data_IF_969949088506
#
_entry.id   IF_969949088506
#
_cell.length_a   1.000
_cell.length_b   1.000
_cell.length_c   1.000
_cell.angle_alpha   90.00
_cell.angle_beta   90.00
_cell.angle_gamma   90.00
#
_symmetry.space_group_name_H-M   'P 1'
#
loop_
_entity.id
_entity.type
_entity.pdbx_description
1 polymer ?
#
# COMPACT_ATOMS: atom_id res chain seq x y z
N UNK A 1 20.80 12.15 -18.91
CA UNK A 1 19.54 12.39 -18.18
C UNK A 1 19.78 12.84 -16.59
N UNK A 2 19.11 14.26 -16.98
CA UNK A 2 19.65 15.36 -15.63
C UNK A 2 18.05 14.38 -14.87
N UNK A 3 18.31 14.76 -13.06
CA UNK A 3 17.08 14.73 -12.38
C UNK A 3 16.26 15.56 -12.45
N UNK A 4 16.00 16.65 -13.13
CA UNK A 4 14.68 17.47 -13.61
C UNK A 4 13.99 16.83 -14.41
N UNK A 5 14.95 16.21 -15.57
CA UNK A 5 14.14 15.81 -16.91
C UNK A 5 13.39 14.09 -16.50
N UNK A 6 14.56 13.50 -15.78
CA UNK A 6 14.02 12.29 -14.96
C UNK A 6 12.54 12.57 -14.28
N UNK A 7 12.25 13.36 -13.73
CA UNK A 7 10.93 14.04 -13.07
C UNK A 7 10.22 13.91 -14.09
N UNK A 8 9.69 14.87 -14.79
CA UNK A 8 9.59 15.57 -15.75
C UNK A 8 8.59 14.22 -16.95
N UNK A 9 9.83 13.21 -16.88
CA UNK A 9 9.37 12.31 -17.83
C UNK A 9 8.48 11.28 -17.11
N UNK A 10 7.98 11.47 -15.96
CA UNK A 10 7.78 10.28 -14.45
C UNK A 10 8.47 9.42 -14.53
N UNK A 11 9.73 9.40 -14.71
CA UNK A 11 10.31 8.02 -14.03
C UNK A 11 10.43 7.98 -12.48
N UNK A 12 10.67 9.04 -12.36
CA UNK A 12 10.53 9.87 -10.68
C UNK A 12 9.11 10.31 -10.10
N UNK A 13 9.47 10.17 -9.17
CA UNK A 13 7.94 10.84 -8.65
C UNK A 13 8.58 12.47 -7.78
N UNK A 14 9.34 12.60 -7.47
CA UNK A 14 10.36 13.60 -6.37
C UNK A 14 12.22 13.74 -6.93
N UNK A 15 12.34 14.97 -6.76
CA UNK A 15 13.92 15.39 -6.81
C UNK A 15 14.23 15.84 -5.31
N UNK A 16 14.99 15.78 -4.61
CA UNK A 16 15.68 16.45 -3.56
C UNK A 16 16.95 17.01 -3.67
N UNK A 17 17.46 17.88 -2.73
CA UNK A 17 18.76 18.41 -3.33
C UNK A 17 20.07 18.08 -2.83
N UNK A 18 20.05 16.60 -1.77
CA UNK A 18 21.03 15.89 -1.78
C UNK A 18 20.27 14.72 -0.65
N UNK A 19 21.36 13.29 -0.67
CA UNK A 19 21.08 12.56 -0.20
C UNK A 19 20.24 12.15 0.95
N UNK A 20 20.61 13.34 1.71
CA UNK A 20 20.42 12.98 3.91
C UNK A 20 18.45 13.43 3.28
N UNK A 21 17.93 14.11 2.45
CA UNK A 21 16.59 15.04 2.30
C UNK A 21 16.47 14.04 1.42
N UNK A 22 16.56 13.64 0.36
CA UNK A 22 16.10 12.24 0.15
C UNK A 22 15.68 10.98 0.83
N UNK A 23 16.60 10.46 1.56
CA UNK A 23 16.70 9.61 2.35
C UNK A 23 15.33 9.94 3.61
N UNK A 24 15.28 11.05 4.04
CA UNK A 24 14.29 11.38 5.21
C UNK A 24 13.07 11.55 4.37
N UNK A 25 13.13 12.10 3.23
CA UNK A 25 11.51 11.91 2.35
C UNK A 25 11.10 10.30 2.22
N UNK A 26 12.27 9.59 2.10
CA UNK A 26 11.66 8.24 1.64
C UNK A 26 11.22 7.64 2.79
N UNK A 27 12.04 7.47 3.89
CA UNK A 27 11.46 6.91 5.22
C UNK A 27 9.95 7.70 5.36
N UNK A 28 10.07 8.74 5.83
CA UNK A 28 8.39 9.80 5.92
C UNK A 28 7.68 8.79 4.86
N UNK A 29 7.49 8.69 3.94
CA UNK A 29 6.56 7.92 2.54
C UNK A 29 6.50 7.07 3.03
N UNK A 30 8.10 5.99 3.63
CA UNK A 30 7.70 4.42 3.78
C UNK A 30 6.79 4.27 5.25
N UNK A 31 6.65 5.33 6.01
CA UNK A 31 5.68 5.46 7.16
C UNK A 31 4.24 5.66 7.03
N UNK A 32 4.18 6.63 6.28
CA UNK A 32 2.83 7.02 5.78
C UNK A 32 2.06 5.51 4.87
N UNK A 33 2.83 4.38 4.12
CA UNK A 33 2.61 3.26 3.61
C UNK A 33 2.04 2.20 4.81
N UNK A 34 3.16 2.18 5.77
CA UNK A 34 3.05 1.08 6.76
C UNK A 34 2.09 1.73 7.83
N UNK A 35 1.65 2.90 7.90
CA UNK A 35 0.08 3.17 8.68
C UNK A 35 -1.09 2.57 8.04
N UNK A 36 -0.85 2.22 6.61
CA UNK A 36 -2.19 1.82 6.31
C UNK A 36 -2.04 0.01 6.33
N UNK A 37 -3.48 -0.12 6.10
CA UNK A 37 -3.98 -1.68 6.50
C UNK A 37 -3.11 -2.37 5.72
N UNK A 38 -2.10 -3.39 5.70
CA UNK A 38 -1.42 -3.99 4.68
C UNK A 38 -1.95 -5.10 3.71
N UNK A 39 -3.01 -5.73 4.40
CA UNK A 39 -4.22 -5.79 3.11
C UNK A 39 -4.41 -5.39 1.96
N UNK A 40 -4.79 -3.63 2.16
CA UNK A 40 -5.08 -2.92 1.36
C UNK A 40 -4.27 -2.50 0.10
N UNK A 41 -2.91 -1.99 1.39
CA UNK A 41 -1.44 -2.04 0.33
C UNK A 41 -1.64 -3.36 -0.53
N UNK A 42 -1.06 -3.84 -0.40
CA UNK A 42 -0.82 -5.20 -1.35
C UNK A 42 -1.89 -5.70 -2.30
N UNK A 43 -3.37 -5.68 -1.83
CA UNK A 43 -4.12 -5.51 -2.92
C UNK A 43 -4.10 -4.33 -4.16
N UNK A 44 -4.26 -3.26 -3.48
CA UNK A 44 -4.02 -1.91 -4.30
C UNK A 44 -3.03 -2.90 -5.62
N UNK A 45 -1.75 -2.82 -4.75
CA UNK A 45 -0.59 -3.27 -5.61
C UNK A 45 -0.30 -4.16 -7.08
N UNK A 46 -1.64 -5.07 -6.06
CA UNK A 46 -1.68 -6.42 -7.52
C UNK A 46 -2.84 -5.92 -8.24
N UNK A 47 -3.75 -5.24 -8.15
CA UNK A 47 -4.98 -4.34 -8.90
C UNK A 47 -3.89 -3.70 -10.02
N UNK A 48 -3.03 -2.94 -9.67
CA UNK A 48 -2.15 -2.15 -10.80
C UNK A 48 -1.22 -2.63 -11.32
N UNK A 49 -0.87 -4.22 -10.87
CA UNK A 49 0.20 -4.62 -12.07
C UNK A 49 -0.96 -5.36 -12.66
N UNK A 50 -1.98 -5.98 -12.22
CA UNK A 50 -2.70 -6.52 -12.95
C UNK A 50 -3.20 -5.72 -14.16
N UNK A 51 -3.83 -4.72 -13.95
CA UNK A 51 -4.63 -3.84 -14.67
C UNK A 51 -3.50 -3.18 -15.99
N UNK A 52 -2.29 -3.02 -15.85
CA UNK A 52 -1.18 -3.24 -16.56
C UNK A 52 -1.08 -3.75 -17.77
N UNK A 53 -1.47 -5.13 -17.72
CA UNK A 53 -1.03 -5.93 -18.71
C UNK A 53 -2.34 -6.77 -19.03
N UNK A 54 -3.39 -5.89 -18.59
CA UNK A 54 -4.89 -6.43 -19.35
C UNK A 54 -5.99 -5.16 -19.74
N UNK A 55 -6.94 -5.19 -20.35
CA UNK A 55 -8.04 -4.67 -20.67
C UNK A 55 -8.28 -3.83 -19.51
N UNK A 56 -9.07 -2.83 -19.59
CA UNK A 56 -10.15 -1.66 -18.94
C UNK A 56 -10.82 -2.65 -18.41
N UNK A 57 -11.46 -3.13 -19.35
CA UNK A 57 -12.27 -4.10 -18.77
C UNK A 57 -12.17 -4.92 -17.99
N UNK A 58 -11.30 -5.90 -17.91
CA UNK A 58 -11.25 -7.15 -17.64
C UNK A 58 -10.18 -6.16 -15.74
N UNK A 59 -9.39 -5.50 -16.18
CA UNK A 59 -9.21 -4.81 -15.06
C UNK A 59 -10.03 -3.90 -13.71
N UNK A 60 -11.43 -4.05 -14.47
CA UNK A 60 -12.22 -3.53 -13.52
C UNK A 60 -13.09 -4.44 -12.87
N UNK A 61 -13.15 -5.70 -13.58
CA UNK A 61 -14.11 -6.87 -13.14
C UNK A 61 -13.28 -7.52 -11.98
N UNK A 62 -11.63 -7.57 -12.50
CA UNK A 62 -10.42 -7.85 -11.04
C UNK A 62 -10.70 -7.13 -10.05
N UNK A 63 -10.56 -5.95 -9.81
CA UNK A 63 -10.45 -4.48 -8.80
C UNK A 63 -12.32 -5.08 -7.96
N UNK A 64 -13.34 -5.36 -8.79
CA UNK A 64 -14.93 -5.87 -8.05
C UNK A 64 -14.53 -6.72 -7.36
N UNK A 65 -13.97 -7.96 -8.15
CA UNK A 65 -13.60 -9.29 -7.42
C UNK A 65 -12.65 -9.33 -6.42
N UNK A 66 -11.58 -8.33 -6.66
CA UNK A 66 -10.53 -8.53 -5.31
C UNK A 66 -10.91 -7.49 -4.15
N UNK A 67 -11.85 -6.70 -4.18
CA UNK A 67 -12.49 -5.60 -3.37
C UNK A 67 -13.25 -6.39 -2.87
N UNK A 68 -14.22 -7.49 -3.02
CA UNK A 68 -15.16 -8.24 -2.30
C UNK A 68 -14.25 -9.26 -1.97
N UNK A 69 -13.36 -9.70 -1.93
CA UNK A 69 -12.40 -10.73 -0.85
C UNK A 69 -11.73 -9.88 -0.01
N UNK A 70 -11.55 -8.36 -0.43
CA UNK A 70 -11.24 -7.34 1.20
C UNK A 70 -12.24 -7.22 1.93
N UNK A 71 -13.39 -7.38 1.15
CA UNK A 71 -14.30 -7.02 2.13
C UNK A 71 -14.57 -7.57 3.42
N UNK A 72 -13.91 -9.19 3.21
CA UNK A 72 -13.96 -9.46 5.03
C UNK A 72 -12.85 -9.73 5.64
N UNK A 73 -11.86 -8.68 5.43
CA UNK A 73 -10.82 -8.72 6.51
C UNK A 73 -11.24 -6.96 6.82
N UNK A 74 -12.24 -6.18 6.16
CA UNK A 74 -12.50 -4.89 6.48
C UNK A 74 -13.78 -4.66 7.15
N UNK A 75 -14.56 -5.92 7.99
CA UNK A 75 -15.63 -5.29 8.80
C UNK A 75 -15.48 -5.14 9.79
N UNK A 76 -14.30 -4.97 10.41
CA UNK A 76 -14.42 -3.72 11.90
C UNK A 76 -14.13 -2.90 11.17
N UNK A 77 -15.89 -1.99 11.97
CA UNK A 77 -15.81 -0.36 11.72
C UNK A 77 -14.48 0.27 12.41
N UNK A 78 -13.58 1.03 11.20
CA UNK A 78 -12.47 1.41 11.65
C UNK A 78 -12.93 2.99 12.60
N UNK A 79 -12.49 2.78 14.15
CA UNK A 79 -13.26 3.70 14.67
C UNK A 79 -11.94 4.72 14.27
N UNK A 80 -11.96 5.76 13.97
CA UNK A 80 -11.03 7.00 13.94
C UNK A 80 -11.44 7.70 12.75
N UNK A 81 -11.92 7.56 11.60
CA UNK A 81 -12.37 8.54 10.34
C UNK A 81 -12.51 10.41 10.72
N UNK A 82 -12.55 10.31 12.04
CA UNK A 82 -12.68 11.94 12.61
C UNK A 82 -11.42 12.35 13.46
N UNK A 83 -10.77 11.42 13.76
CA UNK A 83 -8.88 11.62 14.34
C UNK A 83 -8.23 11.28 13.93
N UNK A 84 -7.52 11.99 13.71
CA UNK A 84 -5.89 11.99 13.14
C UNK A 84 -4.90 11.02 13.61
N UNK A 85 -5.51 9.60 14.57
CA UNK A 85 -4.64 9.02 15.23
C UNK A 85 -4.41 7.96 14.29
N UNK A 86 -2.63 7.54 14.11
CA UNK A 86 -2.41 6.70 13.31
C UNK A 86 -2.82 4.86 13.72
N UNK A 87 -3.42 4.30 13.44
CA UNK A 87 -4.26 3.02 12.78
C UNK A 87 -2.76 2.14 13.42
N UNK A 88 -2.34 1.63 14.84
CA UNK A 88 -1.60 0.80 15.04
C UNK A 88 -2.38 -0.73 15.16
N UNK A 89 -3.41 -1.15 14.01
CA UNK A 89 -3.55 -2.56 13.73
C UNK A 89 -2.50 -3.63 13.95
N UNK A 90 -3.10 -3.81 15.26
CA UNK A 90 -2.67 -5.10 16.47
C UNK A 90 -2.06 -6.44 15.36
N UNK A 91 -2.92 -6.38 14.11
CA UNK A 91 -3.16 -7.47 13.02
C UNK A 91 -1.51 -7.59 12.18
N UNK A 92 -0.97 -5.87 12.11
CA UNK A 92 0.15 -5.60 11.29
C UNK A 92 1.62 -6.48 11.69
N UNK A 93 1.29 -6.97 12.89
CA UNK A 93 2.39 -7.65 14.01
C UNK A 93 2.37 -9.11 13.18
N UNK A 94 0.88 -9.31 13.26
CA UNK A 94 0.68 -11.00 13.17
C UNK A 94 1.88 -11.61 11.48
N UNK A 95 1.65 -10.51 10.53
CA UNK A 95 1.89 -10.67 9.67
C UNK A 95 3.41 -10.82 9.26
N UNK A 96 3.90 -9.35 10.12
CA UNK A 96 5.78 -9.27 10.63
C UNK A 96 6.12 -10.18 11.00
N UNK A 97 5.47 -11.27 12.29
CA UNK A 97 6.00 -11.99 12.91
C UNK A 97 5.93 -13.49 12.21
N UNK A 98 5.47 -13.58 10.88
CA UNK A 98 5.77 -14.70 10.72
C UNK A 98 5.50 -15.76 10.79
N UNK A 99 4.27 -15.70 12.39
CA UNK A 99 3.53 -16.65 12.59
C UNK A 99 2.20 -17.03 11.61
N UNK A 100 2.49 -17.82 10.69
CA UNK A 100 1.13 -18.49 10.21
C UNK A 100 0.93 -20.23 11.49
N UNK A 101 0.06 -19.36 11.77
CA UNK A 101 -0.68 -20.30 13.18
C UNK A 101 -0.70 -22.07 12.64
N UNK A 102 0.21 -22.68 13.04
CA UNK A 102 -0.34 -24.39 13.60
C UNK A 102 -0.70 -24.38 15.10
N UNK A 103 -1.83 -24.11 14.40
CA UNK A 103 -3.18 -24.72 15.65
C UNK A 103 -4.30 -25.08 14.85
N UNK A 104 -4.14 -26.37 14.06
CA UNK A 104 -5.51 -27.36 14.36
C UNK A 104 -5.08 -28.48 13.91
N UNK A 105 -4.59 -29.50 14.76
CA UNK A 105 -5.25 -30.59 15.04
C UNK A 105 -4.93 -30.92 16.38
#
# INVERSE_FOLDING_TARGET
MFADEAKSSGLVSRVFADKEAMMAGALEMAGEIAARSPVAVQGTKINLIYSRDHSVTEGLDYMSQHRADLQHCLVHPLPGYLEHEHASDSRCDEVRSGRHGEEES
#
